data_IF_906308133346
#
_entry.id   IF_906308133346
#
_cell.length_a   1.000
_cell.length_b   1.000
_cell.length_c   1.000
_cell.angle_alpha   90.00
_cell.angle_beta   90.00
_cell.angle_gamma   90.00
#
_symmetry.space_group_name_H-M   'P 1'
#
loop_
_entity.id
_entity.type
_entity.pdbx_description
1 polymer ?
#
# COMPACT_ATOMS: atom_id res chain seq x y z
N UNK A 1 5.07 -8.32 21.37
CA UNK A 1 6.07 -7.30 20.34
C UNK A 1 4.92 -7.53 19.69
N UNK A 2 4.19 -6.25 18.49
CA UNK A 2 3.30 -6.37 17.63
C UNK A 2 3.65 -5.49 16.13
N UNK A 3 3.61 -5.99 15.34
CA UNK A 3 3.69 -4.63 14.37
C UNK A 3 2.80 -3.87 13.57
N UNK A 4 3.17 -2.57 13.78
CA UNK A 4 2.32 -1.23 12.48
C UNK A 4 2.23 -2.13 11.45
N UNK A 5 1.65 -1.66 10.13
CA UNK A 5 1.65 -1.99 8.65
C UNK A 5 0.58 -1.30 8.27
N UNK A 6 0.80 -1.78 6.80
CA UNK A 6 -0.26 -1.14 6.12
C UNK A 6 -1.07 -2.62 5.12
N UNK A 7 -2.44 -2.63 5.30
CA UNK A 7 -3.01 -3.41 4.57
C UNK A 7 -3.35 -2.85 3.42
N UNK A 8 -3.22 -3.64 1.93
CA UNK A 8 -3.08 -3.32 0.86
C UNK A 8 -4.03 -4.02 0.21
N UNK A 9 -5.32 -3.59 -0.69
CA UNK A 9 -5.96 -4.37 -1.61
C UNK A 9 -5.29 -4.16 -3.19
N UNK A 10 -4.79 -5.60 -3.44
CA UNK A 10 -4.76 -5.54 -5.01
C UNK A 10 -5.00 -5.21 -6.16
N UNK A 11 -6.90 -6.54 -5.85
CA UNK A 11 -7.53 -6.30 -6.69
C UNK A 11 -8.31 -4.88 -7.04
N UNK A 12 -8.56 -3.77 -6.32
CA UNK A 12 -8.70 -2.86 -6.20
C UNK A 12 -7.82 -1.49 -6.82
N UNK A 13 -6.76 -1.56 -7.07
CA UNK A 13 -5.61 -0.86 -7.05
C UNK A 13 -5.85 -0.61 -8.60
N UNK A 14 -5.83 0.93 -8.36
CA UNK A 14 -6.06 1.28 -10.32
C UNK A 14 -4.51 1.79 -10.28
N UNK A 15 -3.60 1.52 -10.00
CA UNK A 15 -2.52 2.80 -10.03
C UNK A 15 -2.20 3.99 -10.55
N UNK A 16 -3.31 4.42 -9.60
CA UNK A 16 -3.18 6.14 -10.30
C UNK A 16 -1.80 7.05 -9.12
N UNK A 17 -1.25 6.05 -8.58
CA UNK A 17 0.16 6.90 -7.87
C UNK A 17 0.09 7.79 -7.08
N UNK A 18 -1.68 8.95 -7.07
CA UNK A 18 -1.33 9.43 -5.92
C UNK A 18 -0.73 8.98 -5.10
N UNK A 19 -1.07 7.96 -4.25
CA UNK A 19 -0.35 7.49 -2.98
C UNK A 19 1.03 7.79 -3.11
N UNK A 20 2.17 7.71 -4.04
CA UNK A 20 3.45 7.72 -4.30
C UNK A 20 3.70 9.46 -3.91
N UNK A 21 3.11 10.26 -4.80
CA UNK A 21 2.67 11.55 -4.94
C UNK A 21 2.64 12.44 -3.46
N UNK A 22 1.47 12.02 -3.31
CA UNK A 22 1.42 12.14 -1.50
C UNK A 22 2.22 12.03 -0.62
N UNK A 23 3.04 11.15 -0.58
CA UNK A 23 3.77 10.41 0.21
C UNK A 23 5.38 11.35 0.40
N UNK A 24 5.58 12.03 -1.42
CA UNK A 24 6.58 12.93 -1.63
C UNK A 24 6.29 13.61 -1.33
N UNK A 25 5.44 14.49 -1.25
CA UNK A 25 4.56 15.96 -0.71
C UNK A 25 4.58 15.93 0.70
N UNK A 26 4.41 15.06 1.62
CA UNK A 26 4.14 15.27 3.09
C UNK A 26 5.61 15.12 3.31
N UNK A 27 6.56 13.97 2.96
CA UNK A 27 7.64 14.14 3.22
C UNK A 27 9.00 15.25 2.89
N UNK A 28 8.82 15.64 2.29
CA UNK A 28 9.53 16.54 0.94
C UNK A 28 10.67 15.62 0.26
N UNK A 29 9.96 14.65 -0.38
CA UNK A 29 11.40 13.65 -0.84
C UNK A 29 11.33 14.04 -2.19
N UNK A 30 12.31 13.72 -2.79
CA UNK A 30 12.86 13.68 -4.05
C UNK A 30 12.47 12.91 -5.11
N UNK A 31 12.38 13.12 -6.21
CA UNK A 31 11.74 11.61 -7.39
C UNK A 31 12.51 10.40 -7.12
N UNK A 32 13.54 10.86 -6.35
CA UNK A 32 14.10 8.67 -6.24
C UNK A 32 13.74 8.84 -4.87
N UNK A 33 13.47 9.18 -4.14
CA UNK A 33 13.20 8.88 -2.92
C UNK A 33 11.67 8.39 -2.78
N UNK A 34 11.37 7.37 -2.32
CA UNK A 34 9.64 6.93 -1.62
C UNK A 34 9.39 6.22 -0.68
N UNK A 35 8.61 6.18 -0.02
CA UNK A 35 8.12 5.27 0.73
C UNK A 35 7.52 4.53 0.42
N UNK A 36 6.45 4.48 -0.93
CA UNK A 36 5.77 3.37 -1.55
C UNK A 36 5.99 3.54 -2.83
N UNK A 37 6.18 2.77 -3.76
CA UNK A 37 6.00 2.68 -5.45
C UNK A 37 4.77 1.43 -5.70
N UNK A 38 4.40 2.25 -7.01
CA UNK A 38 3.24 1.29 -7.65
C UNK A 38 4.20 0.13 -8.57
N UNK A 39 4.25 -1.34 -8.25
CA UNK A 39 4.67 -2.15 -9.63
C UNK A 39 3.69 -2.22 -10.40
N UNK A 40 3.82 -2.78 -11.71
CA UNK A 40 3.01 -3.24 -12.36
C UNK A 40 3.36 -4.63 -12.70
N UNK A 41 2.46 -5.84 -12.55
CA UNK A 41 2.60 -6.96 -12.44
C UNK A 41 2.00 -7.96 -13.93
N UNK A 42 2.41 -7.89 -14.93
CA UNK A 42 1.73 -8.84 -15.83
C UNK A 42 2.05 -7.63 -17.30
N UNK A 43 1.35 -7.87 -18.47
CA UNK A 43 0.33 -9.24 -18.34
C UNK A 43 0.91 -10.41 -18.07
N UNK A 44 0.41 -11.37 -17.35
CA UNK A 44 1.21 -12.75 -16.97
C UNK A 44 -0.05 -13.90 -17.75
N UNK A 45 0.42 -14.48 -18.71
CA UNK A 45 -0.76 -15.80 -19.08
C UNK A 45 -0.96 -16.42 -18.50
N UNK A 46 -2.47 -16.96 -17.79
CA UNK A 46 -2.50 -18.05 -16.28
C UNK A 46 -3.03 -19.20 -17.26
N UNK A 47 -3.88 -18.75 -17.92
CA UNK A 47 -4.91 -19.94 -18.82
C UNK A 47 -4.99 -19.42 -20.03
N UNK A 48 -4.68 -19.77 -21.45
CA UNK A 48 -4.76 -18.92 -22.62
C UNK A 48 -5.90 -19.88 -22.90
N UNK A 49 -6.08 -20.34 -22.95
CA UNK A 49 -7.43 -21.26 -23.16
C UNK A 49 -9.39 -20.73 -22.97
N UNK A 50 -8.87 -19.87 -21.54
CA UNK A 50 -9.71 -19.52 -20.69
C UNK A 50 -9.67 -18.11 -20.98
N UNK A 51 -8.43 -17.35 -21.97
CA UNK A 51 -8.02 -15.62 -22.37
C UNK A 51 -8.05 -15.46 -20.68
N UNK A 52 -7.16 -16.03 -19.46
CA UNK A 52 -7.44 -15.00 -18.40
C UNK A 52 -5.70 -14.62 -18.02
N UNK A 53 -5.57 -13.78 -18.04
CA UNK A 53 -4.44 -12.75 -17.77
C UNK A 53 -4.55 -12.04 -16.28
N UNK A 54 -3.34 -12.20 -15.69
CA UNK A 54 -3.05 -11.45 -14.58
C UNK A 54 -2.20 -10.04 -14.91
N UNK A 55 -3.19 -9.14 -14.47
CA UNK A 55 -2.55 -7.64 -14.92
C UNK A 55 -2.88 -7.12 -13.58
N UNK A 56 -2.13 -6.44 -12.40
CA UNK A 56 -1.99 -6.20 -11.41
C UNK A 56 -1.21 -4.43 -10.86
N UNK A 57 -1.49 -4.01 -9.84
CA UNK A 57 -0.79 -2.82 -9.33
C UNK A 57 -0.33 -3.48 -8.37
N UNK A 58 0.63 -3.00 -7.95
CA UNK A 58 1.30 -3.51 -6.54
C UNK A 58 2.11 -2.56 -5.72
N UNK A 59 1.14 -1.91 -4.68
CA UNK A 59 2.26 -1.06 -3.58
C UNK A 59 3.28 -1.77 -3.15
N UNK A 60 4.56 -1.11 -3.25
CA UNK A 60 5.41 -1.94 -2.64
C UNK A 60 6.14 -0.61 -1.68
N UNK A 61 6.23 -0.96 -0.51
CA UNK A 61 6.83 0.34 0.75
C UNK A 61 8.29 -0.44 0.33
N UNK A 62 9.37 0.57 1.14
CA UNK A 62 10.75 0.92 0.90
C UNK A 62 11.11 1.16 2.47
N UNK A 63 12.02 1.20 3.25
CA UNK A 63 12.65 1.79 3.99
C UNK A 63 12.44 3.04 4.57
N UNK A 64 12.21 4.17 3.75
CA UNK A 64 11.81 5.46 3.96
C UNK A 64 10.42 5.35 4.51
N UNK A 65 9.63 4.56 4.23
CA UNK A 65 8.13 4.53 5.12
C UNK A 65 8.52 4.50 6.18
N UNK A 66 8.03 5.36 7.49
CA UNK A 66 7.69 5.69 8.70
C UNK A 66 6.14 5.49 8.99
N UNK A 67 5.49 5.01 8.39
CA UNK A 67 4.28 4.92 8.67
C UNK A 67 3.41 6.71 8.73
N UNK A 68 4.05 7.66 8.44
CA UNK A 68 3.80 8.77 8.29
C UNK A 68 4.32 9.37 10.02
N UNK A 69 4.61 8.61 10.68
CA UNK A 69 4.69 8.39 12.64
C UNK A 69 4.47 10.22 13.12
N UNK A 70 5.08 11.51 12.52
CA UNK A 70 4.32 12.79 12.71
C UNK A 70 2.77 13.31 12.56
N UNK A 71 2.28 12.48 11.74
CA UNK A 71 1.16 12.99 11.03
C UNK A 71 0.36 11.87 11.73
N UNK A 72 0.09 10.76 11.87
CA UNK A 72 -0.40 10.00 12.90
C UNK A 72 -0.15 10.25 14.32
N UNK A 73 0.53 11.13 14.65
CA UNK A 73 0.64 11.72 16.17
C UNK A 73 0.03 12.49 16.47
N UNK A 74 -0.41 13.71 14.85
CA UNK A 74 -1.74 14.64 15.32
C UNK A 74 -2.95 13.94 14.76
N UNK A 75 -3.28 12.52 15.11
CA UNK A 75 -4.46 12.01 15.15
C UNK A 75 -5.09 11.76 13.43
N UNK A 76 -3.73 12.32 12.51
CA UNK A 76 -4.71 12.04 11.15
C UNK A 76 -3.97 10.29 10.75
N UNK A 77 -4.94 9.90 9.77
CA UNK A 77 -3.97 8.63 9.23
C UNK A 77 -2.86 9.18 8.40
N UNK A 78 -1.93 8.07 7.83
CA UNK A 78 -0.88 8.16 7.04
C UNK A 78 -1.51 8.76 5.16
N UNK A 79 -0.45 9.02 4.99
CA UNK A 79 -0.84 10.53 3.99
C UNK A 79 -1.40 9.33 2.97
N UNK A 80 -0.66 8.25 2.38
CA UNK A 80 -1.21 7.24 1.36
C UNK A 80 -2.00 6.72 1.51
N UNK A 81 -2.91 6.05 3.16
CA UNK A 81 -4.21 5.43 2.75
C UNK A 81 -5.03 6.56 2.83
N UNK A 82 -4.84 8.48 3.60
CA UNK A 82 -5.86 9.11 3.12
C UNK A 82 -6.18 9.85 1.63
N UNK A 83 -5.39 9.44 0.97
CA UNK A 83 -5.57 10.24 -0.83
C UNK A 83 -5.41 8.98 -1.02
N UNK A 84 -5.68 7.72 -1.37
CA UNK A 84 -6.11 6.41 -1.89
C UNK A 84 -7.11 6.55 -2.74
N UNK A 85 -7.23 7.22 -3.95
CA UNK A 85 -8.41 7.26 -4.50
C UNK A 85 -9.69 6.10 -4.85
N UNK A 86 -8.75 4.80 -4.20
CA UNK A 86 -9.48 3.30 -4.82
C UNK A 86 -10.15 3.17 -3.38
N UNK A 87 -9.37 3.96 -2.24
CA UNK A 87 -9.76 3.27 -0.74
C UNK A 87 -9.39 1.49 -0.73
N UNK A 88 -8.37 1.56 -1.35
CA UNK A 88 -7.58 0.28 -1.24
C UNK A 88 -6.07 -0.20 -0.06
N UNK A 89 -5.86 1.14 1.11
CA UNK A 89 -5.22 0.96 1.95
C UNK A 89 -6.09 0.90 3.10
N UNK A 90 -5.05 0.05 3.83
CA UNK A 90 -5.93 0.29 5.75
C UNK A 90 -4.55 0.14 5.98
N UNK A 91 -4.75 1.30 8.04
CA UNK A 91 -3.34 0.83 8.59
C UNK A 91 -3.93 0.73 9.76
N UNK A 92 -2.60 -0.07 10.45
CA UNK A 92 -2.99 -0.15 12.26
C UNK A 92 -1.65 -1.43 12.26
N UNK A 93 -1.90 -2.04 13.62
CA UNK A 93 -1.64 -2.99 13.86
C UNK A 93 -1.68 -4.37 13.17
N UNK A 94 -0.69 -5.26 12.74
CA UNK A 94 -0.78 -6.64 12.07
C UNK A 94 -1.88 -7.28 12.11
N UNK A 95 -1.77 -7.47 13.13
CA UNK A 95 -2.81 -8.46 14.08
C UNK A 95 -4.52 -8.02 13.69
N UNK A 96 -4.75 -6.66 14.00
CA UNK A 96 -5.75 -6.22 13.74
C UNK A 96 -6.05 -6.09 11.87
N UNK A 97 -5.56 -5.87 11.22
CA UNK A 97 -5.52 -5.84 9.77
C UNK A 97 -5.28 -7.12 9.18
N UNK A 98 -4.59 -8.16 9.94
CA UNK A 98 -4.79 -9.66 9.47
C UNK A 98 -6.50 -10.18 9.91
N UNK A 99 -7.30 -9.27 10.62
CA UNK A 99 -8.52 -10.03 10.76
C UNK A 99 -9.77 -9.09 9.84
N UNK A 100 -9.40 -8.33 8.96
CA UNK A 100 -9.52 -7.48 8.07
C UNK A 100 -9.83 -7.87 6.84
N UNK A 101 -8.46 -9.03 6.55
CA UNK A 101 -8.63 -9.90 5.25
C UNK A 101 -9.66 -10.49 5.27
N UNK A 102 -10.77 -10.44 4.39
CA UNK A 102 -12.04 -10.89 3.73
C UNK A 102 -11.68 -11.31 2.40
N UNK A 103 -10.58 -11.22 1.49
CA UNK A 103 -10.93 -11.42 -0.31
C UNK A 103 -9.35 -11.89 -0.41
N UNK A 104 -9.10 -12.17 -1.30
CA UNK A 104 -8.04 -12.71 -2.34
C UNK A 104 -7.49 -11.63 -3.10
N UNK A 105 -5.87 -11.42 -3.09
CA UNK A 105 -5.07 -10.67 -3.29
C UNK A 105 -4.97 -9.53 -2.35
N UNK A 106 -5.17 -9.87 -1.00
CA UNK A 106 -5.04 -8.90 0.25
C UNK A 106 -3.24 -9.05 0.79
N UNK A 107 -2.47 -8.31 0.91
CA UNK A 107 -1.52 -7.97 1.71
C UNK A 107 -1.07 -7.27 2.78
N UNK A 108 -0.67 -7.28 3.66
CA UNK A 108 -0.70 -6.93 4.92
C UNK A 108 1.62 -6.74 5.21
N UNK A 109 1.76 -5.49 4.64
CA UNK A 109 3.08 -5.15 5.00
C UNK A 109 3.19 -4.47 6.11
N UNK A 110 4.05 -5.02 7.20
CA UNK A 110 5.04 -4.63 8.38
C UNK A 110 5.66 -3.98 8.44
N UNK A 111 6.07 -2.72 8.68
CA UNK A 111 7.09 -1.57 8.32
C UNK A 111 7.75 -1.11 9.81
N UNK A 112 7.11 -1.21 10.92
CA UNK A 112 7.54 -0.88 12.21
C UNK A 112 7.04 -1.44 13.09
N UNK A 113 7.98 -2.13 14.41
CA UNK A 113 7.35 -2.43 15.28
C UNK A 113 6.82 -1.24 16.25
N UNK A 114 5.79 -2.05 17.01
CA UNK A 114 4.91 -1.65 17.89
C UNK A 114 4.84 -1.12 19.31
#
# INVERSE_FOLDING_TARGET
MGYLGILVDVDYCTGCEACVLACQQEHGYTEREFGLKITKLGPLHIDEAKKDYQYDFIPQFTKWCDLCEERVGKGKQPTCVQHCQAQCLDWGRVEDLAKKVDREKQMIVAVKQA
#
